data_IF_752172717742
#
_entry.id   IF_752172717742
#
_cell.length_a   1.000
_cell.length_b   1.000
_cell.length_c   1.000
_cell.angle_alpha   90.00
_cell.angle_beta   90.00
_cell.angle_gamma   90.00
#
_symmetry.space_group_name_H-M   'P 1'
#
loop_
_entity.id
_entity.type
_entity.pdbx_description
1 polymer ?
#
# COMPACT_ATOMS: atom_id res chain seq x y z
N UNK A 1 -8.03 4.92 -15.65
CA UNK A 1 -7.60 4.73 -14.31
C UNK A 1 -6.15 4.11 -14.83
N UNK A 2 -5.60 4.19 -16.08
CA UNK A 2 -4.48 4.17 -16.42
C UNK A 2 -3.47 5.31 -16.52
N UNK A 3 -4.17 6.69 -16.15
CA UNK A 3 -3.41 7.72 -15.77
C UNK A 3 -2.82 8.20 -14.28
N UNK A 4 -3.72 6.98 -13.66
CA UNK A 4 -3.27 6.57 -11.98
C UNK A 4 -1.40 6.79 -11.92
N UNK A 5 -1.47 5.77 -12.82
CA UNK A 5 -0.25 5.11 -12.80
C UNK A 5 1.18 5.74 -12.50
N UNK A 6 1.97 5.34 -12.31
CA UNK A 6 3.44 6.17 -12.63
C UNK A 6 4.07 5.67 -13.93
N UNK A 7 4.43 4.81 -14.47
CA UNK A 7 4.74 4.37 -15.59
C UNK A 7 4.22 2.73 -16.39
N UNK A 8 4.60 2.20 -17.06
CA UNK A 8 4.13 0.99 -17.35
C UNK A 8 4.12 0.09 -16.71
N UNK A 9 5.15 -0.11 -15.84
CA UNK A 9 6.33 -1.08 -15.20
C UNK A 9 4.90 -1.07 -13.91
N UNK A 10 4.73 -0.16 -13.40
CA UNK A 10 4.07 0.05 -12.73
C UNK A 10 2.16 -0.86 -12.80
N UNK A 11 1.85 -0.34 -13.86
CA UNK A 11 0.90 -1.36 -14.50
C UNK A 11 0.98 -2.82 -14.58
N UNK A 12 2.19 -2.97 -14.95
CA UNK A 12 2.58 -4.55 -15.03
C UNK A 12 2.49 -5.20 -13.91
N UNK A 13 3.35 -4.90 -12.89
CA UNK A 13 3.12 -5.32 -11.14
C UNK A 13 1.97 -5.44 -10.80
N UNK A 14 1.34 -4.23 -10.90
CA UNK A 14 -0.24 -4.00 -10.35
C UNK A 14 -0.78 -4.98 -11.14
N UNK A 15 -1.35 -6.27 -12.35
CA UNK A 15 -1.87 -6.45 -12.71
C UNK A 15 -0.98 -8.17 -12.51
N UNK A 16 0.02 -8.20 -12.01
CA UNK A 16 0.83 -9.33 -11.68
C UNK A 16 0.76 -9.55 -10.27
N UNK A 17 0.30 -8.93 -9.56
CA UNK A 17 -0.26 -8.77 -7.88
C UNK A 17 -1.73 -9.15 -7.89
N UNK A 18 -2.67 -8.73 -8.93
CA UNK A 18 -3.52 -8.86 -8.27
C UNK A 18 -4.16 -10.34 -9.32
N UNK A 19 -3.39 -11.15 -10.03
CA UNK A 19 -3.01 -12.09 -10.33
C UNK A 19 -2.91 -13.03 -9.33
N UNK A 20 -1.96 -12.79 -8.59
CA UNK A 20 -1.32 -13.58 -7.91
C UNK A 20 -2.26 -13.48 -6.33
N UNK A 21 -2.76 -12.69 -6.02
CA UNK A 21 -4.74 -12.14 -5.33
C UNK A 21 -5.55 -13.59 -5.65
N UNK A 22 -5.72 -13.88 -7.16
CA UNK A 22 -6.53 -14.86 -7.54
C UNK A 22 -8.31 -14.87 -7.23
N UNK A 23 -8.67 -13.25 -6.93
CA UNK A 23 -9.53 -12.53 -6.77
C UNK A 23 -10.39 -12.86 -8.23
N UNK A 24 -11.81 -13.02 -7.80
CA UNK A 24 -12.61 -13.10 -8.64
C UNK A 24 -13.67 -11.64 -8.79
N UNK A 25 -13.51 -10.72 -8.08
CA UNK A 25 -13.91 -9.90 -8.45
C UNK A 25 -12.47 -8.51 -8.01
N UNK A 26 -12.20 -8.55 -9.03
CA UNK A 26 -10.85 -7.57 -9.42
C UNK A 26 -11.09 -5.68 -9.12
N UNK A 27 -12.41 -5.69 -8.95
CA UNK A 27 -13.31 -4.14 -8.00
C UNK A 27 -12.93 -3.76 -6.97
N UNK A 28 -12.48 -5.00 -5.75
CA UNK A 28 -12.52 -4.37 -4.75
C UNK A 28 -11.38 -3.43 -4.30
N UNK A 29 -11.64 -2.37 -3.80
CA UNK A 29 -10.87 -1.21 -3.59
C UNK A 29 -9.55 -0.98 -2.54
N UNK A 30 -10.79 -2.17 -1.50
CA UNK A 30 -9.79 -2.00 -0.63
C UNK A 30 -8.39 -3.16 -1.04
N UNK A 31 -7.93 -4.23 -1.63
CA UNK A 31 -7.14 -4.87 -1.97
C UNK A 31 -6.29 -4.06 -3.81
N UNK A 32 -7.26 -3.76 -4.40
CA UNK A 32 -6.48 -2.41 -4.78
C UNK A 32 -5.71 -1.50 -5.03
N UNK A 33 -6.33 -0.71 -3.53
CA UNK A 33 -5.40 0.76 -3.31
C UNK A 33 -4.00 -0.24 -2.28
N UNK A 34 -4.02 -1.09 -2.49
CA UNK A 34 -2.86 -1.78 -1.28
C UNK A 34 -1.80 -2.22 -2.08
N UNK A 35 -2.56 -2.86 -3.35
CA UNK A 35 -1.90 -3.64 -4.65
C UNK A 35 -1.44 -2.45 -5.42
N UNK A 36 -2.22 -1.44 -5.38
CA UNK A 36 -1.46 -0.28 -6.20
C UNK A 36 -0.51 0.47 -5.57
N UNK A 37 -0.18 0.69 -4.16
CA UNK A 37 1.32 1.24 -3.65
C UNK A 37 2.54 0.37 -3.54
N UNK A 38 2.03 -1.02 -3.03
CA UNK A 38 3.21 -2.11 -3.32
C UNK A 38 3.75 -2.43 -4.72
N UNK A 39 2.96 -2.28 -5.64
CA UNK A 39 3.36 -2.22 -7.19
C UNK A 39 4.50 -1.54 -7.51
N UNK A 40 3.82 -0.04 -7.31
CA UNK A 40 4.66 1.56 -7.56
C UNK A 40 5.41 1.48 -6.91
N UNK A 41 6.52 0.83 -5.87
CA UNK A 41 7.75 0.99 -5.06
C UNK A 41 8.48 -0.28 -5.25
N UNK A 42 9.60 0.07 -5.85
CA UNK A 42 10.62 -1.30 -5.95
C UNK A 42 10.71 -2.21 -4.73
N UNK A 43 10.90 -1.52 -3.38
CA UNK A 43 10.87 -2.39 -2.53
C UNK A 43 10.13 -3.77 -2.09
N UNK A 44 8.62 -2.44 -1.95
CA UNK A 44 7.56 -3.09 -1.58
C UNK A 44 7.05 -3.89 -2.68
N UNK A 45 7.75 -4.19 -3.57
CA UNK A 45 7.34 -4.63 -5.00
C UNK A 45 8.04 -5.79 -4.40
N UNK A 46 9.21 -6.07 -4.48
CA UNK A 46 10.40 -6.88 -4.16
C UNK A 46 9.98 -7.66 -3.13
N UNK A 47 9.53 -7.43 -2.00
CA UNK A 47 9.37 -8.01 -0.81
C UNK A 47 7.45 -8.71 -0.26
N UNK A 48 7.04 -8.08 -1.53
CA UNK A 48 5.84 -8.47 -1.30
C UNK A 48 5.24 -9.48 -0.61
N UNK A 49 5.98 -11.14 -1.48
CA UNK A 49 5.80 -12.29 -0.64
C UNK A 49 5.70 -12.45 0.92
N UNK A 50 6.85 -11.37 1.50
CA UNK A 50 6.64 -11.96 3.62
C UNK A 50 5.77 -10.55 3.66
N UNK A 51 5.62 -9.26 2.97
CA UNK A 51 4.62 -8.43 3.71
C UNK A 51 3.23 -8.79 3.36
N UNK A 52 2.55 -9.58 2.36
CA UNK A 52 1.42 -9.87 1.95
C UNK A 52 1.41 -11.26 1.97
N UNK A 53 0.23 -12.28 2.58
CA UNK A 53 -0.28 -13.19 2.57
C UNK A 53 -0.86 -13.69 1.34
N UNK A 54 -0.79 -13.87 -0.09
CA UNK A 54 -1.21 -14.17 -0.97
C UNK A 54 -2.85 -15.26 -0.75
N UNK A 55 -1.62 -16.22 0.06
CA UNK A 55 -2.97 -17.29 -0.44
C UNK A 55 -4.03 -17.07 0.53
N UNK A 56 -3.74 -16.65 1.60
CA UNK A 56 -4.90 -16.19 2.63
C UNK A 56 -5.33 -15.13 2.59
N UNK A 57 -5.29 -14.49 2.28
CA UNK A 57 -5.20 -13.10 1.37
C UNK A 57 -5.64 -12.44 2.78
N UNK A 58 -4.37 -12.05 3.25
CA UNK A 58 -4.23 -10.99 4.33
C UNK A 58 -2.47 -10.16 4.15
N UNK A 59 -2.95 -9.32 5.63
CA UNK A 59 -1.66 -8.46 5.25
C UNK A 59 -0.82 -9.20 6.64
N UNK A 60 0.62 -8.58 7.01
CA UNK A 60 1.47 -9.36 7.59
C UNK A 60 1.89 -8.09 8.77
N UNK A 61 1.11 -7.25 9.41
CA UNK A 61 1.54 -5.76 9.33
C UNK A 61 2.51 -5.81 10.68
N UNK A 62 2.15 -6.78 11.09
CA UNK A 62 3.77 -6.67 12.71
C UNK A 62 4.92 -6.02 11.24
N UNK A 63 5.11 -6.97 10.21
CA UNK A 63 5.85 -6.56 9.37
C UNK A 63 6.10 -5.21 9.00
N UNK A 64 5.14 -4.71 8.58
CA UNK A 64 4.98 -3.13 7.99
C UNK A 64 5.58 -2.41 8.96
N UNK A 65 5.27 -2.30 10.29
CA UNK A 65 5.32 -1.58 11.57
C UNK A 65 6.75 -1.90 12.58
N UNK A 66 7.60 -3.01 11.87
CA UNK A 66 8.75 -3.49 12.59
C UNK A 66 10.27 -2.72 12.61
N UNK A 67 9.83 -1.47 11.80
CA UNK A 67 11.27 -0.90 11.74
C UNK A 67 12.52 -1.06 10.43
N UNK A 68 11.76 -2.28 9.68
CA UNK A 68 12.92 -3.18 8.93
C UNK A 68 12.58 -1.96 7.29
N UNK A 69 11.18 -1.38 7.25
CA UNK A 69 10.73 -0.16 6.02
C UNK A 69 11.52 0.61 7.18
N UNK A 70 11.47 1.62 5.85
CA UNK A 70 12.39 3.36 6.96
C UNK A 70 12.00 4.42 5.85
N UNK A 71 12.10 5.13 6.38
CA UNK A 71 11.49 6.47 5.04
C UNK A 71 10.42 7.04 4.44
N UNK A 72 10.10 6.51 3.05
CA UNK A 72 8.95 6.58 2.41
C UNK A 72 8.40 5.51 1.99
N UNK A 73 9.07 4.41 2.11
CA UNK A 73 8.41 3.09 2.29
C UNK A 73 7.64 3.06 3.40
N UNK A 74 8.23 3.09 4.42
CA UNK A 74 7.64 3.47 5.85
C UNK A 74 6.18 4.03 5.98
N UNK A 75 6.20 5.04 5.19
CA UNK A 75 5.14 6.33 5.20
C UNK A 75 3.99 5.45 4.23
N UNK A 76 4.62 4.66 2.89
CA UNK A 76 3.49 4.65 2.19
C UNK A 76 2.84 3.45 2.33
N UNK A 77 3.35 2.33 3.35
CA UNK A 77 2.68 1.11 4.28
C UNK A 77 2.02 1.59 4.98
N UNK A 78 1.71 2.74 5.62
CA UNK A 78 1.32 3.25 6.67
C UNK A 78 0.55 3.84 5.92
N UNK A 79 -0.08 4.84 4.78
CA UNK A 79 -1.09 4.55 4.19
C UNK A 79 -1.84 3.38 3.67
N UNK A 80 -1.19 2.47 3.26
CA UNK A 80 -1.90 1.00 2.55
C UNK A 80 -2.55 0.65 3.95
N UNK A 81 -2.18 0.91 5.29
CA UNK A 81 -2.68 0.45 6.02
C UNK A 81 -4.23 0.87 6.57
N UNK A 82 -4.18 2.30 6.52
CA UNK A 82 -5.10 3.14 7.08
C UNK A 82 -5.82 2.92 5.22
N UNK A 83 -5.80 2.42 3.82
CA UNK A 83 -7.17 2.34 3.29
C UNK A 83 -7.37 1.22 3.59
N UNK A 84 -6.48 0.28 3.88
CA UNK A 84 -7.12 -1.20 3.97
C UNK A 84 -7.66 -1.77 4.78
N UNK A 85 -7.50 -1.27 6.41
CA UNK A 85 -7.87 -1.37 7.57
C UNK A 85 -9.13 -0.43 8.06
N UNK A 86 -9.49 0.76 7.35
CA UNK A 86 -9.79 1.82 7.80
C UNK A 86 -9.29 2.25 9.34
N UNK A 87 -8.07 2.16 9.73
CA UNK A 87 -7.52 2.46 10.94
C UNK A 87 -6.92 3.33 10.60
N UNK A 88 -6.43 4.57 11.51
CA UNK A 88 -5.73 5.87 11.07
C UNK A 88 -4.52 5.24 12.23
N UNK A 89 -4.73 4.64 12.45
CA UNK A 89 -3.47 3.97 13.77
C UNK A 89 -2.85 2.68 13.40
N UNK A 90 -1.79 2.32 13.61
CA UNK A 90 -1.26 1.17 14.25
C UNK A 90 -0.55 0.68 15.59
N UNK A 91 -1.61 -0.36 15.70
CA UNK A 91 -1.12 -0.36 17.80
C UNK A 91 -0.09 -1.62 17.55
N UNK A 92 0.98 -1.21 18.89
CA UNK A 92 2.10 -2.29 18.65
C UNK A 92 1.77 -3.10 20.59
N UNK A 93 2.52 -4.36 20.48
CA UNK A 93 2.10 -5.06 21.41
C UNK A 93 2.12 -4.53 22.74
N UNK A 94 2.92 -4.02 22.77
CA UNK A 94 3.31 -2.65 24.20
C UNK A 94 2.20 -2.09 24.31
N UNK A 95 0.91 -1.78 23.63
CA UNK A 95 0.12 -0.93 23.61
C UNK A 95 0.37 1.06 23.03
N UNK A 96 1.90 0.97 22.35
CA UNK A 96 1.71 2.48 22.27
C UNK A 96 1.15 2.07 20.28
N UNK A 97 1.61 3.05 19.90
CA UNK A 97 0.74 3.61 18.54
C UNK A 97 1.44 4.21 17.43
N UNK A 98 1.78 3.55 16.37
CA UNK A 98 2.07 4.28 15.37
C UNK A 98 1.05 5.19 14.86
N UNK A 99 0.53 6.82 14.88
CA UNK A 99 -0.24 7.65 14.42
C UNK A 99 0.29 7.39 12.63
N UNK A 100 -0.71 7.68 12.10
CA UNK A 100 -1.50 7.68 10.83
C UNK A 100 -2.14 8.79 10.35
N UNK A 101 -1.31 10.06 10.04
CA UNK A 101 -1.92 11.45 9.71
C UNK A 101 -1.40 11.36 7.75
N UNK A 102 -2.47 12.57 7.59
CA UNK A 102 -1.81 12.85 5.86
C UNK A 102 -0.62 13.41 5.76
N UNK A 103 -0.26 14.65 7.05
CA UNK A 103 0.46 14.84 6.62
C UNK A 103 2.02 14.61 6.85
N UNK A 104 2.06 13.49 7.81
CA UNK A 104 3.58 12.88 7.88
C UNK A 104 3.37 11.62 6.51
N UNK A 105 2.30 11.33 6.40
CA UNK A 105 2.46 10.91 5.25
C UNK A 105 3.30 11.63 3.41
N UNK A 106 2.44 12.17 3.61
CA UNK A 106 3.00 13.45 2.54
C UNK A 106 4.37 14.46 2.60
N UNK A 107 4.48 14.71 3.74
CA UNK A 107 5.52 15.41 3.72
C UNK A 107 7.04 14.17 3.80
N UNK A 108 6.89 13.12 4.12
CA UNK A 108 7.82 12.13 3.97
C UNK A 108 8.37 11.50 2.91
N UNK A 109 7.84 11.77 1.64
CA UNK A 109 7.97 11.04 0.81
C UNK A 109 8.52 11.91 -0.44
N UNK A 110 9.16 11.08 -1.34
CA UNK A 110 9.48 12.01 -2.44
C UNK A 110 8.66 12.03 -3.12
N UNK A 111 8.81 12.78 -5.05
CA UNK A 111 7.84 13.31 -5.74
C UNK A 111 7.01 11.76 -6.34
N UNK A 112 7.61 10.76 -6.39
CA UNK A 112 7.16 9.44 -7.16
C UNK A 112 6.49 9.05 -6.10
N UNK A 113 6.54 9.06 -4.61
CA UNK A 113 5.66 8.09 -3.48
C UNK A 113 4.69 9.24 -3.43
N UNK A 114 4.72 10.47 -3.60
CA UNK A 114 3.96 11.53 -3.35
C UNK A 114 2.52 11.27 -4.09
N UNK A 115 2.60 11.07 -5.92
CA UNK A 115 1.77 10.95 -6.70
C UNK A 115 0.94 9.16 -6.61
N UNK A 116 1.89 8.45 -5.90
CA UNK A 116 1.64 6.83 -5.95
C UNK A 116 0.91 7.39 -4.37
N UNK A 117 1.47 7.85 -3.33
CA UNK A 117 -0.16 7.93 -2.22
C UNK A 117 -1.47 8.81 -2.50
N UNK A 118 -0.97 9.54 -3.21
CA UNK A 118 -2.62 10.84 -3.73
C UNK A 118 -3.18 9.60 -4.73
N UNK A 119 -2.56 9.06 -5.60
CA UNK A 119 -3.62 8.61 -6.52
C UNK A 119 -4.08 6.74 -6.06
N UNK A 120 -3.56 6.30 -5.15
CA UNK A 120 -3.89 5.59 -3.99
C UNK A 120 -5.66 5.61 -3.54
N UNK A 121 -5.46 6.64 -3.22
CA UNK A 121 -6.50 7.52 -2.42
C UNK A 121 -7.85 7.55 -3.43
N UNK A 122 -7.48 8.12 -4.21
CA UNK A 122 -8.44 7.56 -5.68
C UNK A 122 -8.73 6.44 -5.90
N UNK A 123 -7.83 5.50 -5.73
CA UNK A 123 -8.24 3.95 -6.34
C UNK A 123 -9.51 3.67 -5.38
N UNK A 124 -9.19 3.53 -3.98
CA UNK A 124 -9.63 3.55 -3.06
C UNK A 124 -10.95 4.10 -2.76
N UNK A 125 -11.12 5.24 -3.11
CA UNK A 125 -12.44 6.06 -3.17
C UNK A 125 -12.95 5.96 -4.21
N UNK A 126 -12.57 5.78 -5.21
CA UNK A 126 -12.98 5.03 -6.59
C UNK A 126 -13.33 6.23 -7.37
N UNK A 127 -12.30 7.63 -7.48
CA UNK A 127 -12.89 8.84 -7.68
C UNK A 127 -11.63 8.62 -8.95
N UNK A 128 -11.88 7.60 -10.18
CA UNK A 128 -11.19 8.16 -11.47
C UNK A 128 -11.84 7.54 -12.75
#
# INVERSE_FOLDING_TARGET
MEELFLNKEHIARFNFMMDELSFTDLRDPYWRSLVFIFSGDDRLFNQRGSLVNFVQREINSDLWFDGTLSGGEQRLVALAYNLFTNQDFYEFEDGKRYNISPLEIFSGVDESGYQLAKNAIDIRLQFY
#
